data_IF_420800864370
#
_entry.id   IF_420800864370
#
_cell.length_a   1.000
_cell.length_b   1.000
_cell.length_c   1.000
_cell.angle_alpha   90.00
_cell.angle_beta   90.00
_cell.angle_gamma   90.00
#
_symmetry.space_group_name_H-M   'P 1'
#
loop_
_entity.id
_entity.type
_entity.pdbx_description
1 polymer ?
#
# COMPACT_ATOMS: atom_id res chain seq x y z
N UNK A 1 -22.67 -1.09 10.65
CA UNK A 1 -21.40 -0.76 9.97
C UNK A 1 -21.93 -2.10 8.94
N UNK A 2 -21.80 -2.01 8.15
CA UNK A 2 -22.53 -3.32 7.51
C UNK A 2 -21.64 -3.92 6.55
N UNK A 3 -20.51 -3.26 6.14
CA UNK A 3 -19.24 -4.09 5.62
C UNK A 3 -18.00 -3.58 5.64
N UNK A 4 -17.52 -3.95 6.77
CA UNK A 4 -16.38 -3.68 6.72
C UNK A 4 -15.20 -4.25 6.10
N UNK A 5 -15.19 -5.06 5.29
CA UNK A 5 -14.72 -6.12 4.70
C UNK A 5 -13.88 -5.29 2.97
N UNK A 6 -15.03 -4.36 2.75
CA UNK A 6 -14.96 -3.09 1.74
C UNK A 6 -14.00 -2.52 1.56
N UNK A 7 -13.23 -1.73 2.85
CA UNK A 7 -12.74 -0.75 3.03
C UNK A 7 -11.20 -1.25 4.28
N UNK A 8 -10.59 0.47 4.19
CA UNK A 8 -9.26 0.16 4.56
C UNK A 8 -9.40 1.53 5.64
N UNK A 9 -8.87 1.26 6.99
CA UNK A 9 -9.71 2.57 7.72
C UNK A 9 -7.63 3.02 7.85
N UNK A 10 -7.42 4.24 7.46
CA UNK A 10 -6.02 5.00 7.61
C UNK A 10 -6.28 6.00 8.32
N UNK A 11 -5.00 5.72 8.99
CA UNK A 11 -4.74 7.33 10.02
C UNK A 11 -3.37 8.06 8.26
N UNK A 12 -3.52 9.81 9.34
CA UNK A 12 -2.49 10.21 8.79
C UNK A 12 -1.22 9.68 9.15
N UNK A 13 -0.54 8.97 8.83
CA UNK A 13 0.53 8.25 8.84
C UNK A 13 1.44 7.40 7.54
N UNK A 14 2.40 7.34 7.90
CA UNK A 14 3.75 6.83 6.68
C UNK A 14 3.74 5.43 6.53
N UNK A 15 4.84 4.72 5.94
CA UNK A 15 5.49 3.49 5.72
C UNK A 15 4.81 2.03 6.26
N UNK A 16 3.58 2.55 6.12
CA UNK A 16 2.69 0.91 6.52
C UNK A 16 2.48 0.49 7.58
N UNK A 17 1.62 -0.50 8.14
CA UNK A 17 1.13 -1.04 9.77
C UNK A 17 0.44 -0.09 10.62
N UNK A 18 -0.26 0.56 10.21
CA UNK A 18 -0.88 1.52 10.77
C UNK A 18 -2.35 1.42 10.67
N UNK A 19 -3.20 0.63 9.40
CA UNK A 19 -4.10 0.70 9.49
C UNK A 19 -5.65 -0.34 9.72
N UNK A 20 -6.06 0.12 9.71
CA UNK A 20 -7.56 -1.21 10.49
C UNK A 20 -8.10 -1.47 9.05
N UNK A 21 -8.32 -2.81 9.26
CA UNK A 21 -9.03 -3.74 8.27
C UNK A 21 -10.35 -4.67 9.16
N UNK A 22 -10.89 -5.09 8.17
CA UNK A 22 -11.98 -5.91 8.45
C UNK A 22 -12.94 -5.36 9.63
N UNK A 23 -12.80 -6.38 10.42
CA UNK A 23 -13.28 -6.50 11.87
C UNK A 23 -12.89 -5.41 12.78
N UNK A 24 -11.80 -5.14 12.46
CA UNK A 24 -11.34 -4.06 13.37
C UNK A 24 -11.18 -2.89 12.94
N UNK A 25 -11.96 -2.14 11.26
CA UNK A 25 -12.35 -1.08 11.57
C UNK A 25 -13.51 -0.67 12.17
N UNK A 26 -14.42 -1.34 12.56
CA UNK A 26 -15.47 -1.31 13.18
C UNK A 26 -15.16 -0.99 14.72
N UNK A 27 -14.08 -2.16 15.97
CA UNK A 27 -13.65 -1.94 16.33
C UNK A 27 -12.84 -0.64 16.76
N UNK A 28 -12.24 -0.17 15.90
CA UNK A 28 -11.99 1.18 16.13
C UNK A 28 -12.37 2.25 16.41
N UNK A 29 -13.52 2.37 15.33
CA UNK A 29 -14.46 3.39 15.33
C UNK A 29 -15.72 3.22 16.12
N UNK A 30 -16.06 2.32 16.67
CA UNK A 30 -16.69 2.06 18.07
C UNK A 30 -16.28 2.97 19.59
N UNK A 31 -14.73 2.54 19.74
CA UNK A 31 -13.94 3.24 20.67
C UNK A 31 -13.33 4.93 20.50
N UNK A 32 -13.54 4.97 18.84
CA UNK A 32 -13.09 6.57 18.85
C UNK A 32 -13.94 7.47 19.11
N UNK A 33 -13.13 8.87 19.76
CA UNK A 33 -14.36 10.28 19.57
C UNK A 33 -14.36 10.77 18.39
N UNK A 34 -15.57 11.90 18.63
CA UNK A 34 -15.39 12.13 17.25
C UNK A 34 -14.56 12.99 16.96
N UNK A 35 -13.69 13.94 17.63
CA UNK A 35 -12.40 14.35 17.15
C UNK A 35 -11.61 13.17 16.41
N UNK A 36 -10.83 11.92 17.54
CA UNK A 36 -10.16 11.13 16.91
C UNK A 36 -10.36 10.04 15.53
N UNK A 37 -12.11 10.26 15.03
CA UNK A 37 -12.36 10.16 13.56
C UNK A 37 -12.48 11.21 12.98
N UNK A 38 -11.81 11.80 12.98
CA UNK A 38 -11.57 12.97 12.00
C UNK A 38 -9.97 12.81 11.64
N UNK A 39 -9.09 12.00 12.53
CA UNK A 39 -7.80 11.33 12.11
C UNK A 39 -7.49 10.45 11.13
N UNK A 40 -8.76 9.95 10.34
CA UNK A 40 -8.80 8.73 9.52
C UNK A 40 -9.54 9.14 8.46
N UNK A 41 -9.30 8.32 7.65
CA UNK A 41 -9.92 8.44 5.93
C UNK A 41 -10.24 6.92 5.82
N UNK A 42 -11.26 6.87 5.52
CA UNK A 42 -12.02 5.65 4.86
C UNK A 42 -11.65 5.62 3.29
N UNK A 43 -10.79 4.09 2.80
CA UNK A 43 -10.55 4.09 1.86
C UNK A 43 -10.99 2.63 1.65
N UNK A 44 -11.87 2.76 -0.03
CA UNK A 44 -11.92 1.42 -0.63
C UNK A 44 -10.72 0.33 -0.59
N UNK A 45 -11.43 -0.87 -0.32
CA UNK A 45 -10.16 -1.97 -0.21
C UNK A 45 -10.08 -2.43 -1.96
N UNK A 46 -8.94 -2.49 -1.94
CA UNK A 46 -8.55 -2.70 -3.83
C UNK A 46 -8.53 -4.30 -3.70
N UNK A 47 -8.90 -4.78 -4.52
CA UNK A 47 -8.90 -6.18 -4.82
C UNK A 47 -8.18 -6.86 -6.18
N UNK A 48 -6.87 -6.75 -6.21
CA UNK A 48 -5.73 -6.64 -7.31
C UNK A 48 -5.96 -8.04 -7.54
N UNK A 49 -5.93 -8.54 -9.21
CA UNK A 49 -5.57 -10.07 -9.62
C UNK A 49 -4.20 -10.45 -8.74
N UNK A 50 -4.77 -12.07 -8.22
CA UNK A 50 -3.61 -12.90 -7.81
C UNK A 50 -2.38 -13.46 -8.66
N UNK A 51 -1.34 -13.62 -8.35
CA UNK A 51 -0.72 -14.20 -9.67
C UNK A 51 0.23 -15.40 -9.10
N UNK A 52 0.38 -16.33 -9.44
CA UNK A 52 1.36 -17.49 -8.78
C UNK A 52 2.87 -17.26 -9.33
N UNK A 53 4.00 -16.91 -8.14
CA UNK A 53 5.18 -16.57 -8.21
C UNK A 53 5.77 -17.24 -6.83
N UNK A 54 7.18 -17.25 -7.23
CA UNK A 54 8.09 -17.79 -6.54
C UNK A 54 8.81 -16.28 -5.61
N UNK A 55 8.84 -16.98 -4.13
CA UNK A 55 9.42 -15.58 -3.01
C UNK A 55 10.85 -15.99 -2.94
N UNK A 56 11.92 -15.12 -3.41
CA UNK A 56 13.48 -15.51 -2.47
C UNK A 56 13.28 -14.52 -1.49
N UNK A 57 13.79 -15.01 -0.05
CA UNK A 57 14.16 -14.79 0.85
C UNK A 57 16.17 -14.75 1.51
N UNK A 58 16.90 -14.31 2.23
CA UNK A 58 18.05 -14.60 2.13
C UNK A 58 17.86 -15.77 3.33
N UNK A 59 18.60 -16.62 3.00
CA UNK A 59 19.24 -18.07 3.73
C UNK A 59 17.61 -18.86 4.12
N UNK A 60 16.88 -18.85 3.08
CA UNK A 60 15.53 -19.31 2.49
C UNK A 60 15.26 -20.08 1.78
N UNK A 61 14.76 -21.42 1.22
CA UNK A 61 14.73 -21.58 0.58
C UNK A 61 13.72 -20.87 -0.93
N UNK A 62 13.83 -20.92 -1.90
CA UNK A 62 12.63 -20.38 -2.79
C UNK A 62 11.41 -21.01 -2.15
N UNK A 63 10.23 -20.04 -2.43
CA UNK A 63 8.68 -20.47 -1.70
C UNK A 63 8.02 -19.89 -2.96
N UNK A 64 7.40 -20.94 -3.33
CA UNK A 64 6.34 -20.77 -4.54
C UNK A 64 4.70 -20.11 -3.68
N UNK A 65 4.48 -18.98 -4.08
CA UNK A 65 2.88 -18.47 -3.13
C UNK A 65 1.99 -17.21 -4.43
N UNK A 66 1.04 -17.21 -3.78
CA UNK A 66 0.07 -16.57 -4.39
C UNK A 66 -0.01 -15.06 -3.82
N UNK A 67 0.68 -14.26 -5.11
CA UNK A 67 0.99 -12.77 -4.74
C UNK A 67 0.10 -11.68 -5.32
N UNK A 68 0.00 -10.52 -4.34
CA UNK A 68 -0.67 -9.48 -5.48
C UNK A 68 0.43 -8.18 -5.45
N UNK A 69 0.12 -7.65 -6.67
CA UNK A 69 1.31 -6.65 -6.78
C UNK A 69 0.76 -6.10 -6.22
N UNK A 70 1.57 -4.46 -6.15
CA UNK A 70 1.62 -3.08 -6.51
C UNK A 70 2.41 -2.31 -7.16
N UNK A 71 2.20 -1.36 -7.83
CA UNK A 71 3.02 -0.70 -8.67
C UNK A 71 2.89 0.45 -8.02
N UNK A 72 4.21 1.37 -7.89
CA UNK A 72 4.68 2.62 -7.98
C UNK A 72 5.06 3.22 -9.17
N UNK A 73 4.85 4.58 -9.56
CA UNK A 73 5.54 5.18 -10.43
C UNK A 73 5.86 6.35 -9.92
N UNK A 74 7.28 6.92 -9.86
CA UNK A 74 8.04 8.10 -10.00
C UNK A 74 7.53 8.86 -10.33
N UNK A 75 7.30 10.31 -10.06
CA UNK A 75 7.73 11.49 -10.47
C UNK A 75 8.14 12.17 -9.75
N UNK A 76 8.88 13.28 -10.68
CA UNK A 76 9.90 14.32 -10.41
C UNK A 76 9.04 15.96 -10.49
N UNK A 77 8.86 16.69 -10.19
CA UNK A 77 8.34 17.98 -9.96
C UNK A 77 9.68 18.98 -9.57
N UNK A 78 9.62 19.90 -10.58
CA UNK A 78 10.95 20.68 -9.99
C UNK A 78 10.27 22.16 -10.33
N UNK A 79 9.86 23.27 -9.91
CA UNK A 79 9.32 24.34 -9.69
C UNK A 79 9.92 25.59 -8.76
N UNK A 80 9.54 26.65 -9.45
CA UNK A 80 10.57 28.09 -8.72
C UNK A 80 8.72 28.28 -7.85
N UNK A 81 9.32 29.07 -6.49
CA UNK A 81 7.61 29.40 -5.49
C UNK A 81 7.42 30.54 -5.81
N UNK A 82 8.41 31.73 -6.55
CA UNK A 82 8.48 33.02 -6.57
C UNK A 82 7.62 33.60 -7.57
N UNK A 83 8.08 32.76 -8.63
CA UNK A 83 7.09 33.12 -9.81
C UNK A 83 6.00 32.16 -10.42
N UNK A 84 5.44 31.16 -9.62
CA UNK A 84 4.98 29.63 -9.79
C UNK A 84 5.30 29.01 -10.76
N UNK A 85 6.40 29.23 -11.41
CA UNK A 85 6.78 28.64 -13.13
C UNK A 85 7.16 26.88 -12.34
N UNK A 86 6.70 25.86 -13.43
CA UNK A 86 7.70 24.67 -13.24
C UNK A 86 8.74 24.71 -14.72
N UNK A 87 9.77 24.26 -13.97
CA UNK A 87 10.89 24.06 -14.35
C UNK A 87 11.33 22.70 -15.21
N UNK A 88 10.71 21.46 -14.35
CA UNK A 88 10.32 20.27 -15.01
C UNK A 88 9.79 19.44 -14.14
N UNK A 89 8.79 18.77 -15.23
CA UNK A 89 7.54 17.78 -14.41
C UNK A 89 7.77 16.88 -15.39
N UNK A 90 8.61 15.57 -15.08
CA UNK A 90 8.77 13.99 -15.25
C UNK A 90 8.64 13.31 -14.95
N UNK A 91 7.82 12.18 -15.38
CA UNK A 91 8.15 10.44 -14.72
C UNK A 91 9.26 9.76 -15.14
N UNK A 92 9.94 9.03 -14.21
CA UNK A 92 11.23 8.77 -14.29
C UNK A 92 11.61 7.50 -13.63
N UNK A 93 11.19 6.02 -13.97
CA UNK A 93 11.27 5.13 -13.20
C UNK A 93 10.15 4.50 -12.72
N UNK A 94 10.11 3.21 -12.13
CA UNK A 94 8.83 2.83 -11.24
C UNK A 94 9.34 1.67 -10.12
N UNK A 95 8.64 1.74 -9.37
CA UNK A 95 8.99 0.27 -8.38
C UNK A 95 7.93 -0.86 -8.58
N UNK A 96 8.14 -1.54 -8.34
CA UNK A 96 7.23 -2.55 -8.35
C UNK A 96 7.54 -3.76 -6.81
N UNK A 97 6.08 -3.77 -6.07
CA UNK A 97 6.46 -4.50 -4.81
C UNK A 97 5.29 -5.99 -4.97
N UNK A 98 5.40 -7.35 -4.49
CA UNK A 98 4.92 -8.06 -4.24
C UNK A 98 4.28 -8.64 -2.61
N UNK A 99 3.32 -8.78 -2.36
CA UNK A 99 3.10 -9.31 -1.07
C UNK A 99 2.32 -10.72 -0.73
N UNK A 100 2.53 -11.57 0.04
CA UNK A 100 1.52 -12.32 0.10
C UNK A 100 0.12 -12.39 0.10
N UNK A 101 -0.73 -13.00 -1.22
CA UNK A 101 -2.20 -12.27 -0.97
C UNK A 101 -3.63 -12.63 0.01
N UNK A 102 -2.85 -13.23 1.14
CA UNK A 102 -3.47 -13.10 2.40
C UNK A 102 -3.67 -12.16 3.17
N UNK A 103 -1.97 -11.51 2.77
CA UNK A 103 -1.27 -10.23 3.77
C UNK A 103 -2.00 -8.77 3.77
N UNK A 104 -2.62 -8.23 4.68
CA UNK A 104 -3.13 -6.76 4.50
C UNK A 104 -2.17 -5.80 4.37
N UNK A 105 -0.94 -6.04 4.95
CA UNK A 105 -0.07 -5.33 4.62
C UNK A 105 1.46 -5.88 3.95
N UNK A 106 2.09 -4.83 3.43
CA UNK A 106 3.08 -5.50 2.56
C UNK A 106 4.27 -4.52 2.51
N UNK A 107 4.65 -3.85 2.93
CA UNK A 107 6.03 -3.23 3.56
C UNK A 107 7.57 -4.25 3.14
N UNK A 108 8.13 -3.65 2.60
CA UNK A 108 9.50 -4.34 2.09
C UNK A 108 10.68 -4.26 3.30
N UNK A 109 10.50 -2.85 3.77
CA UNK A 109 11.34 -3.34 5.10
C UNK A 109 10.68 -3.44 6.69
N UNK A 110 9.69 -4.10 6.60
CA UNK A 110 8.82 -4.63 7.45
C UNK A 110 9.04 -6.47 7.28
N UNK A 111 9.57 -6.79 6.65
CA UNK A 111 9.62 -8.45 5.79
C UNK A 111 8.34 -8.64 5.37
N UNK A 112 7.14 -8.07 4.89
CA UNK A 112 5.90 -8.46 4.32
C UNK A 112 6.26 -8.41 2.75
N UNK A 113 6.96 -7.70 2.31
CA UNK A 113 6.86 -7.30 0.60
C UNK A 113 7.90 -8.13 0.38
N UNK A 114 8.08 -8.33 -0.94
CA UNK A 114 9.20 -8.44 -1.43
C UNK A 114 9.72 -7.64 -2.79
N UNK A 115 10.70 -7.17 -3.57
CA UNK A 115 10.81 -6.55 -4.49
C UNK A 115 10.54 -7.02 -5.78
N UNK A 116 9.85 -6.97 -6.77
CA UNK A 116 9.56 -7.48 -7.88
C UNK A 116 9.77 -6.67 -9.50
N UNK A 117 9.30 -7.02 -10.57
CA UNK A 117 9.27 -5.91 -11.95
C UNK A 117 7.58 -6.64 -12.48
N UNK A 118 7.56 -4.96 -13.62
CA UNK A 118 6.70 -5.70 -14.06
C UNK A 118 6.91 -6.67 -15.06
N UNK A 119 5.89 -7.45 -15.72
CA UNK A 119 5.83 -7.83 -16.84
C UNK A 119 4.56 -7.65 -17.64
N UNK A 120 5.00 -7.51 -18.98
CA UNK A 120 4.23 -6.29 -20.04
C UNK A 120 3.60 -7.08 -21.03
N UNK A 121 2.28 -7.64 -20.96
CA UNK A 121 1.69 -8.81 -21.75
C UNK A 121 0.33 -8.40 -22.85
#
# INVERSE_FOLDING_TARGET
MERPKNYVLKPNRECGGHNYFDEKITEALQKFTQKEKAAYILKQKLRPMTVENYTLRPLAEPQKASLVPELGVYGFLLGNEVDGTVLANVQQGYHFRSKLAHLNEGGIGAGLGVYDTAYLF
#
